data_IF_322320565877
#
_entry.id   IF_322320565877
#
_cell.length_a   1.000
_cell.length_b   1.000
_cell.length_c   1.000
_cell.angle_alpha   90.00
_cell.angle_beta   90.00
_cell.angle_gamma   90.00
#
_symmetry.space_group_name_H-M   'P 1'
#
loop_
_entity.id
_entity.type
_entity.pdbx_description
1 polymer ?
#
# COMPACT_ATOMS: atom_id res chain seq x y z
N UNK A 1 -25.08 3.15 43.64
CA UNK A 1 -26.23 3.88 43.32
C UNK A 1 -27.34 2.68 44.13
N UNK A 2 -28.32 2.72 45.71
CA UNK A 2 -28.79 1.63 46.10
C UNK A 2 -30.39 1.43 45.25
N UNK A 3 -30.72 -0.19 45.32
CA UNK A 3 -31.94 -0.36 44.90
C UNK A 3 -33.07 0.17 44.99
N UNK A 4 -33.35 1.17 45.48
CA UNK A 4 -33.89 1.81 46.41
C UNK A 4 -35.09 3.33 45.42
N UNK A 5 -33.59 3.80 44.64
CA UNK A 5 -33.66 4.64 44.37
C UNK A 5 -33.78 4.44 42.64
N UNK A 6 -33.73 3.29 41.72
CA UNK A 6 -34.17 2.72 40.90
C UNK A 6 -35.28 2.42 40.81
N UNK A 7 -35.92 1.71 41.90
CA UNK A 7 -37.73 1.59 41.59
C UNK A 7 -38.30 2.74 41.54
N UNK A 8 -37.96 3.93 41.65
CA UNK A 8 -38.76 4.94 41.57
C UNK A 8 -39.44 5.43 40.24
N UNK A 9 -38.28 5.17 39.28
CA UNK A 9 -38.34 6.27 38.10
C UNK A 9 -38.14 5.09 36.76
N UNK A 10 -38.90 4.04 37.10
CA UNK A 10 -39.06 2.70 35.90
C UNK A 10 -40.52 2.27 36.06
N UNK A 11 -41.48 1.82 35.24
CA UNK A 11 -42.90 1.34 35.25
C UNK A 11 -42.36 -0.47 35.99
N UNK A 12 -43.16 -0.64 36.55
CA UNK A 12 -43.37 -2.59 36.46
C UNK A 12 -42.94 -3.26 35.40
N UNK A 13 -43.29 -2.89 34.39
CA UNK A 13 -42.97 -3.51 33.26
C UNK A 13 -41.30 -3.21 32.85
N UNK A 14 -40.65 -2.20 33.34
CA UNK A 14 -39.46 -2.31 33.04
C UNK A 14 -38.74 -2.77 33.68
N UNK A 15 -39.23 -2.98 35.15
CA UNK A 15 -38.34 -3.32 36.03
C UNK A 15 -38.08 -4.67 36.32
N UNK A 16 -38.87 -5.86 35.40
CA UNK A 16 -39.28 -7.39 34.78
C UNK A 16 -38.08 -7.64 34.01
N UNK A 17 -38.02 -6.65 32.96
CA UNK A 17 -36.95 -6.84 31.98
C UNK A 17 -35.69 -6.55 32.32
N UNK A 18 -35.58 -5.60 33.13
CA UNK A 18 -34.09 -5.25 34.14
C UNK A 18 -33.80 -6.12 34.81
N UNK A 19 -34.69 -6.91 35.25
CA UNK A 19 -34.23 -8.37 36.08
C UNK A 19 -34.39 -9.34 35.27
N UNK A 20 -34.88 -9.49 34.17
CA UNK A 20 -34.45 -10.93 33.07
C UNK A 20 -33.46 -10.22 32.09
N UNK A 21 -32.53 -8.98 32.44
CA UNK A 21 -31.51 -9.00 31.95
C UNK A 21 -30.32 -9.27 32.80
N UNK A 22 -30.71 -8.63 33.99
CA UNK A 22 -29.37 -9.06 35.60
C UNK A 22 -29.59 -10.47 35.75
N UNK A 23 -30.34 -11.19 35.25
CA UNK A 23 -30.66 -12.65 35.63
C UNK A 23 -29.54 -13.35 34.09
N UNK A 24 -29.63 -12.86 32.78
CA UNK A 24 -28.75 -13.27 31.87
C UNK A 24 -27.49 -12.68 32.30
N UNK A 25 -27.45 -11.53 32.68
CA UNK A 25 -25.90 -10.99 32.64
C UNK A 25 -24.99 -11.77 33.61
N UNK A 26 -25.63 -12.34 34.81
CA UNK A 26 -25.28 -13.04 35.94
C UNK A 26 -24.79 -14.65 35.55
N UNK A 27 -25.61 -15.12 34.83
CA UNK A 27 -25.40 -16.87 34.40
C UNK A 27 -23.79 -16.17 33.23
N UNK A 28 -23.90 -15.32 32.37
CA UNK A 28 -23.16 -15.27 31.29
C UNK A 28 -21.55 -14.83 31.84
N UNK A 29 -21.70 -13.79 32.59
CA UNK A 29 -20.51 -12.69 33.24
C UNK A 29 -20.81 -11.84 32.48
N UNK A 30 -21.19 -11.31 31.57
CA UNK A 30 -21.26 -10.34 30.40
C UNK A 30 -22.32 -9.90 29.50
N UNK A 31 -22.95 -9.23 28.71
CA UNK A 31 -23.70 -8.78 27.77
C UNK A 31 -23.76 -8.51 26.83
N UNK A 32 -24.23 -8.41 25.74
CA UNK A 32 -23.90 -7.73 24.76
C UNK A 32 -25.24 -6.57 24.53
N UNK A 33 -24.57 -5.16 23.57
CA UNK A 33 -25.25 -4.25 23.33
C UNK A 33 -26.10 -4.97 22.04
N UNK A 34 -26.52 -5.81 21.60
CA UNK A 34 -27.18 -6.75 20.95
C UNK A 34 -28.62 -7.15 21.81
N UNK A 35 -27.91 -8.04 22.62
CA UNK A 35 -28.99 -8.71 23.24
C UNK A 35 -29.59 -7.51 24.53
N UNK A 36 -28.98 -6.21 24.93
CA UNK A 36 -29.79 -5.39 25.14
C UNK A 36 -30.50 -4.84 24.39
N UNK A 37 -30.62 -4.34 22.99
CA UNK A 37 -31.68 -4.11 21.96
C UNK A 37 -32.51 -4.80 21.99
N UNK A 38 -32.62 -6.25 21.91
CA UNK A 38 -33.32 -7.21 21.67
C UNK A 38 -34.16 -7.34 22.75
N UNK A 39 -33.62 -7.44 24.46
CA UNK A 39 -34.70 -7.93 25.09
C UNK A 39 -35.47 -6.12 25.68
N UNK A 40 -34.92 -5.00 25.01
CA UNK A 40 -35.55 -3.71 25.72
C UNK A 40 -36.05 -2.78 24.16
N UNK A 41 -36.81 -3.50 23.23
CA UNK A 41 -37.34 -3.08 22.07
C UNK A 41 -38.39 -2.79 22.78
N UNK A 42 -38.75 -1.48 22.12
CA UNK A 42 -40.16 -1.06 22.17
C UNK A 42 -40.97 -0.59 23.64
N UNK A 43 -40.51 -0.44 24.62
CA UNK A 43 -41.04 0.14 25.87
C UNK A 43 -40.21 1.15 26.37
N UNK A 44 -38.97 1.68 26.11
CA UNK A 44 -38.46 2.55 26.60
C UNK A 44 -38.33 3.99 25.59
N UNK A 45 -38.92 5.09 25.57
CA UNK A 45 -39.35 5.70 24.52
C UNK A 45 -37.83 7.29 24.61
N UNK A 46 -37.25 7.26 25.63
CA UNK A 46 -36.07 8.15 25.43
C UNK A 46 -34.72 7.61 25.86
N UNK A 47 -33.33 7.66 24.98
CA UNK A 47 -32.13 7.85 24.96
C UNK A 47 -31.64 7.56 26.50
N UNK A 48 -31.94 8.51 27.28
CA UNK A 48 -31.64 8.88 28.66
C UNK A 48 -31.86 7.45 29.58
N UNK A 49 -33.48 6.96 29.34
CA UNK A 49 -33.33 6.07 29.99
C UNK A 49 -32.61 4.27 29.99
N UNK A 50 -32.29 4.50 28.54
CA UNK A 50 -30.99 2.96 27.56
C UNK A 50 -30.25 3.54 28.56
N UNK A 51 -29.75 4.77 29.04
CA UNK A 51 -28.09 5.30 29.55
C UNK A 51 -28.41 4.82 31.24
N UNK A 52 -29.54 5.73 32.18
CA UNK A 52 -29.67 4.60 33.23
C UNK A 52 -29.66 3.37 33.33
N UNK A 53 -30.15 2.68 32.58
CA UNK A 53 -29.77 0.86 32.74
C UNK A 53 -28.57 0.62 32.41
N UNK A 54 -27.66 0.85 31.64
CA UNK A 54 -26.81 0.70 31.00
C UNK A 54 -25.77 1.32 32.36
N UNK A 55 -25.70 2.57 33.09
CA UNK A 55 -25.33 3.09 34.49
C UNK A 55 -25.63 1.77 35.54
N UNK A 56 -26.75 1.13 35.51
CA UNK A 56 -27.26 0.59 36.20
C UNK A 56 -26.60 -0.68 36.35
N UNK A 57 -26.10 -1.28 35.20
CA UNK A 57 -25.47 -2.60 34.89
C UNK A 57 -24.29 -2.38 35.15
N UNK A 58 -23.46 -1.35 34.89
CA UNK A 58 -22.29 -1.33 35.01
C UNK A 58 -21.67 -1.01 36.51
N UNK A 59 -22.81 -0.95 37.36
CA UNK A 59 -22.38 -0.47 39.11
C UNK A 59 -22.65 -1.88 39.52
N UNK A 60 -22.92 -2.98 38.60
CA UNK A 60 -23.10 -4.51 39.10
C UNK A 60 -22.24 -4.88 38.52
N UNK A 61 -20.81 -4.78 38.59
CA UNK A 61 -20.02 -5.25 37.74
C UNK A 61 -19.84 -6.33 36.99
N UNK A 62 -21.11 -5.47 35.91
CA UNK A 62 -21.02 -6.90 34.42
C UNK A 62 -20.67 -5.95 33.64
N UNK A 63 -19.62 -6.89 32.76
CA UNK A 63 -19.07 -6.37 31.72
C UNK A 63 -20.03 -5.87 30.38
N UNK A 64 -20.23 -5.49 29.52
CA UNK A 64 -20.76 -4.72 28.50
C UNK A 64 -19.76 -4.90 27.27
N UNK A 65 -20.16 -6.08 26.88
CA UNK A 65 -18.94 -6.51 25.45
C UNK A 65 -20.09 -6.31 23.72
N UNK A 66 -19.00 -5.90 22.97
CA UNK A 66 -19.92 -5.60 21.37
C UNK A 66 -19.63 -7.22 21.25
N UNK A 67 -20.47 -7.66 20.27
CA UNK A 67 -20.74 -8.86 19.59
C UNK A 67 -19.60 -9.33 19.16
N UNK A 68 -18.62 -8.90 18.26
CA UNK A 68 -17.10 -8.85 18.03
C UNK A 68 -16.60 -8.86 19.03
N UNK A 69 -16.61 -8.54 20.22
CA UNK A 69 -15.28 -8.99 21.43
C UNK A 69 -15.80 -10.34 21.98
N UNK A 70 -17.05 -10.64 21.92
CA UNK A 70 -17.11 -11.94 22.40
C UNK A 70 -17.17 -13.42 21.38
N UNK A 71 -17.09 -13.17 20.57
CA UNK A 71 -16.81 -14.01 19.25
C UNK A 71 -15.04 -14.14 19.36
N UNK A 72 -14.50 -13.19 19.46
CA UNK A 72 -13.02 -13.15 19.95
C UNK A 72 -12.51 -14.39 20.93
N UNK A 73 -13.48 -13.97 22.19
CA UNK A 73 -13.15 -14.53 23.30
C UNK A 73 -13.72 -16.16 23.25
N UNK A 74 -14.49 -16.40 22.11
CA UNK A 74 -15.11 -17.98 22.42
C UNK A 74 -14.15 -18.60 21.16
N UNK A 75 -13.65 -17.63 20.11
CA UNK A 75 -12.31 -17.87 19.05
C UNK A 75 -11.42 -18.07 19.84
N UNK A 76 -10.89 -17.35 20.73
CA UNK A 76 -9.35 -17.33 21.71
C UNK A 76 -9.57 -19.08 22.69
N UNK A 77 -10.54 -19.23 23.55
CA UNK A 77 -11.58 -20.23 24.07
C UNK A 77 -11.23 -22.00 23.28
N UNK A 78 -11.76 -21.33 22.40
CA UNK A 78 -11.76 -22.66 20.91
C UNK A 78 -10.05 -23.10 20.44
N UNK A 79 -9.98 -21.82 19.89
CA UNK A 79 -8.04 -21.84 19.99
C UNK A 79 -7.23 -22.67 21.19
N UNK A 80 -7.16 -22.34 21.70
CA UNK A 80 -7.01 -22.87 23.01
C UNK A 80 -7.15 -24.54 23.34
N UNK A 81 -8.31 -24.92 23.52
CA UNK A 81 -8.54 -26.27 23.08
C UNK A 81 -8.49 -27.04 22.01
N UNK A 82 -8.11 -26.53 21.42
CA UNK A 82 -8.09 -27.78 19.96
C UNK A 82 -6.90 -27.68 19.63
N UNK A 83 -5.91 -26.51 20.11
CA UNK A 83 -4.33 -26.92 20.62
C UNK A 83 -3.95 -27.63 21.61
N UNK A 84 -4.63 -28.26 22.46
CA UNK A 84 -4.22 -29.64 23.17
C UNK A 84 -5.03 -30.55 22.94
N UNK A 85 -6.01 -30.86 22.05
CA UNK A 85 -6.90 -31.83 22.06
C UNK A 85 -5.71 -32.49 20.48
N UNK A 86 -4.89 -32.38 19.49
CA UNK A 86 -4.00 -32.82 18.61
C UNK A 86 -3.39 -34.18 18.91
N UNK A 87 -3.47 -35.54 18.72
CA UNK A 87 -2.61 -36.74 18.74
C UNK A 87 -1.18 -36.17 18.54
N UNK A 88 -0.07 -36.41 19.73
CA UNK A 88 1.51 -35.99 19.29
C UNK A 88 1.09 -37.59 18.16
N UNK A 89 2.03 -38.04 17.38
CA UNK A 89 1.83 -38.91 16.53
C UNK A 89 3.24 -38.44 15.77
N UNK A 90 4.02 -39.46 16.12
CA UNK A 90 5.25 -39.49 15.06
C UNK A 90 5.86 -38.58 14.00
N UNK A 91 7.41 -38.38 15.19
CA UNK A 91 8.47 -37.59 13.76
C UNK A 91 8.96 -39.04 12.96
N UNK A 92 8.68 -38.15 11.92
CA UNK A 92 9.14 -39.47 10.41
C UNK A 92 8.39 -39.43 9.23
N UNK A 93 7.01 -38.87 9.25
CA UNK A 93 6.30 -38.58 7.97
C UNK A 93 6.65 -37.77 7.11
N UNK A 94 7.33 -37.40 5.70
CA UNK A 94 7.74 -36.76 4.93
C UNK A 94 6.63 -35.67 4.89
N UNK A 95 7.51 -34.20 4.96
CA UNK A 95 6.70 -33.34 5.31
C UNK A 95 5.60 -32.79 4.01
N UNK A 96 4.58 -33.06 4.30
CA UNK A 96 3.68 -32.53 3.65
C UNK A 96 3.85 -30.96 3.50
N UNK A 97 3.68 -30.23 1.93
CA UNK A 97 4.06 -28.84 1.77
C UNK A 97 3.02 -28.09 2.65
N UNK A 98 1.79 -28.69 3.06
CA UNK A 98 0.86 -27.86 3.89
C UNK A 98 1.65 -27.76 5.09
N UNK A 99 2.21 -28.36 5.53
CA UNK A 99 3.33 -28.74 7.18
C UNK A 99 3.78 -27.74 7.28
N UNK A 100 4.56 -27.77 5.81
CA UNK A 100 5.88 -27.02 6.10
C UNK A 100 5.84 -25.48 5.82
N UNK A 101 4.49 -25.25 5.23
CA UNK A 101 4.02 -24.07 5.20
C UNK A 101 3.73 -23.58 6.77
N UNK A 102 2.58 -24.29 7.53
CA UNK A 102 2.51 -23.88 8.62
C UNK A 102 3.54 -23.57 9.49
N UNK A 103 4.52 -25.06 9.47
CA UNK A 103 5.22 -23.91 10.76
C UNK A 103 6.16 -23.17 10.49
N UNK A 104 6.68 -23.01 9.17
CA UNK A 104 7.43 -21.55 9.03
C UNK A 104 6.49 -20.27 8.91
N UNK A 105 5.05 -20.07 8.35
CA UNK A 105 4.42 -18.60 8.84
C UNK A 105 4.19 -18.87 10.50
N UNK A 106 4.10 -20.74 11.27
CA UNK A 106 3.96 -20.68 12.84
C UNK A 106 5.12 -19.44 13.42
N UNK A 107 6.52 -19.74 13.30
CA UNK A 107 7.53 -18.42 13.68
C UNK A 107 7.60 -17.02 13.51
N UNK A 108 6.87 -16.44 12.60
CA UNK A 108 6.76 -15.28 12.41
C UNK A 108 5.51 -14.76 13.39
N UNK A 109 6.06 -13.46 14.56
CA UNK A 109 4.73 -13.45 16.05
C UNK A 109 4.24 -12.23 14.97
N UNK A 110 2.83 -12.34 15.97
CA UNK A 110 1.67 -11.49 15.56
C UNK A 110 1.96 -10.15 15.57
N UNK A 111 1.62 -9.40 15.13
CA UNK A 111 1.99 -7.42 15.17
C UNK A 111 0.44 -7.13 16.02
N UNK A 112 1.40 -6.44 17.10
CA UNK A 112 0.40 -5.71 18.06
C UNK A 112 0.10 -4.17 16.52
N UNK A 113 -1.12 -3.08 17.38
CA UNK A 113 -1.85 -2.51 16.86
C UNK A 113 -0.94 -1.32 16.33
N UNK A 114 0.15 -0.94 17.56
CA UNK A 114 1.16 -0.18 17.22
C UNK A 114 2.01 -0.72 15.91
N UNK A 115 2.58 -1.88 16.24
CA UNK A 115 3.51 -2.00 15.23
C UNK A 115 2.99 -2.14 13.78
N UNK A 116 1.85 -2.21 13.48
CA UNK A 116 0.72 -2.63 12.67
C UNK A 116 1.05 -0.83 12.18
N UNK A 117 0.85 0.01 12.85
CA UNK A 117 0.76 1.56 12.15
C UNK A 117 2.29 2.07 11.64
N UNK A 118 3.11 1.39 12.50
CA UNK A 118 4.69 1.45 12.11
C UNK A 118 5.01 1.29 11.22
N UNK A 119 4.26 -0.31 10.47
CA UNK A 119 5.13 -0.71 9.21
C UNK A 119 4.34 0.02 8.57
N UNK A 120 3.12 0.44 8.41
CA UNK A 120 2.16 1.11 7.44
C UNK A 120 2.83 2.30 6.91
N UNK A 121 3.40 3.26 8.30
CA UNK A 121 4.48 4.58 7.98
C UNK A 121 5.47 4.16 7.51
N UNK A 122 6.10 3.01 7.60
CA UNK A 122 7.54 2.65 6.80
C UNK A 122 7.13 2.78 5.43
N UNK A 123 6.43 1.68 4.86
CA UNK A 123 5.64 1.87 3.49
C UNK A 123 5.11 3.31 2.84
N UNK A 124 4.36 4.06 3.57
CA UNK A 124 4.24 5.30 3.26
C UNK A 124 5.27 5.98 3.41
N UNK A 125 6.05 6.08 3.68
CA UNK A 125 7.41 7.08 4.04
C UNK A 125 8.15 6.24 2.63
N UNK A 126 8.61 5.13 2.72
CA UNK A 126 9.16 4.26 1.09
C UNK A 126 8.45 4.87 -0.17
N UNK A 127 7.28 4.93 0.18
CA UNK A 127 5.90 5.35 -1.22
C UNK A 127 6.48 6.90 -1.65
N UNK A 128 6.32 7.77 -0.72
CA UNK A 128 6.64 9.18 -0.90
C UNK A 128 8.21 9.26 -1.33
N UNK A 129 8.95 9.08 -0.99
CA UNK A 129 10.64 8.67 -1.70
C UNK A 129 11.05 8.66 -2.56
N UNK A 130 10.16 7.45 -2.84
CA UNK A 130 10.31 6.42 -4.35
C UNK A 130 9.83 7.57 -5.26
N UNK A 131 8.13 8.28 -5.11
CA UNK A 131 7.99 9.36 -6.19
C UNK A 131 8.60 10.14 -6.14
N UNK A 132 8.67 11.06 -5.20
CA UNK A 132 10.40 12.01 -5.26
C UNK A 132 11.20 11.93 -5.79
N UNK A 133 11.60 10.59 -6.05
CA UNK A 133 13.42 10.44 -6.57
C UNK A 133 12.59 10.31 -8.19
N UNK A 134 11.59 9.44 -8.25
CA UNK A 134 10.71 9.13 -10.11
C UNK A 134 10.82 10.77 -10.22
N UNK A 135 9.70 11.63 -9.49
CA UNK A 135 9.61 13.00 -10.24
C UNK A 135 10.83 13.90 -10.74
N UNK A 136 11.82 13.28 -10.57
CA UNK A 136 13.13 14.07 -10.47
C UNK A 136 14.06 13.47 -11.99
N UNK A 137 13.16 12.53 -12.64
CA UNK A 137 13.82 12.36 -13.78
C UNK A 137 13.21 13.00 -15.06
N UNK A 138 13.94 13.37 -15.74
CA UNK A 138 13.46 13.75 -17.00
C UNK A 138 12.51 12.38 -17.74
N UNK A 139 12.72 11.90 -18.05
CA UNK A 139 11.79 10.46 -18.96
C UNK A 139 10.14 10.63 -17.79
N UNK A 140 10.25 10.79 -16.45
CA UNK A 140 8.87 10.84 -16.03
C UNK A 140 8.24 11.88 -16.20
N UNK A 141 9.10 13.40 -16.94
CA UNK A 141 8.11 14.37 -17.26
C UNK A 141 7.67 13.77 -18.69
N UNK A 142 8.79 13.81 -19.18
CA UNK A 142 7.92 13.28 -21.19
C UNK A 142 6.81 12.02 -20.85
N UNK A 143 6.82 10.90 -20.00
CA UNK A 143 5.93 10.05 -20.09
C UNK A 143 4.51 10.44 -19.04
N UNK A 144 4.93 11.52 -18.38
CA UNK A 144 3.70 12.58 -18.13
C UNK A 144 2.74 13.39 -19.32
N UNK A 145 3.83 13.79 -20.07
CA UNK A 145 3.14 14.48 -21.21
C UNK A 145 2.30 13.71 -22.12
N UNK A 146 2.85 12.66 -22.49
CA UNK A 146 2.15 11.54 -22.81
C UNK A 146 1.11 10.83 -22.33
N UNK A 147 0.84 11.36 -21.25
CA UNK A 147 -0.81 10.15 -20.41
C UNK A 147 -1.35 11.45 -20.54
N UNK A 148 -0.86 13.05 -20.32
CA UNK A 148 -2.26 13.82 -20.30
C UNK A 148 -2.58 13.84 -21.27
N UNK A 149 -1.91 13.84 -22.75
CA UNK A 149 -2.01 13.84 -23.79
C UNK A 149 -3.32 12.83 -24.34
N UNK A 150 -3.27 11.72 -23.59
CA UNK A 150 -4.07 10.39 -24.32
C UNK A 150 -5.08 11.11 -23.75
N UNK A 151 -5.22 11.16 -22.31
CA UNK A 151 -6.06 11.98 -21.24
C UNK A 151 -7.11 12.91 -22.19
N UNK A 152 -6.51 14.24 -22.47
CA UNK A 152 -7.18 15.04 -23.40
C UNK A 152 -7.63 14.57 -24.36
N UNK A 153 -6.93 13.74 -25.43
CA UNK A 153 -7.83 13.26 -26.64
C UNK A 153 -8.58 11.95 -26.12
N UNK A 154 -9.08 11.56 -25.01
CA UNK A 154 -9.76 10.72 -24.86
C UNK A 154 -9.61 8.90 -24.97
N UNK A 155 -8.37 9.06 -25.23
CA UNK A 155 -7.52 7.48 -25.31
C UNK A 155 -7.38 6.39 -24.24
N UNK A 156 -7.10 7.32 -23.50
CA UNK A 156 -6.81 6.55 -21.98
C UNK A 156 -8.24 7.04 -21.05
N UNK A 157 -8.31 5.80 -20.30
CA UNK A 157 -9.76 6.18 -19.11
C UNK A 157 -8.99 7.12 -18.06
N UNK A 158 -9.41 8.20 -17.73
CA UNK A 158 -8.72 9.41 -16.61
C UNK A 158 -8.92 8.20 -15.41
N UNK A 159 -9.96 7.27 -14.28
CA UNK A 159 -9.52 6.59 -13.55
C UNK A 159 -8.74 5.55 -13.44
N UNK A 160 -7.47 5.39 -14.53
CA UNK A 160 -6.84 4.31 -14.42
C UNK A 160 -5.61 5.02 -14.35
N UNK A 161 -5.21 6.40 -14.93
CA UNK A 161 -3.76 7.16 -14.80
C UNK A 161 -3.75 8.02 -13.18
N UNK A 162 -5.20 8.63 -13.28
CA UNK A 162 -4.88 9.90 -12.26
C UNK A 162 -5.64 9.01 -10.74
N UNK A 163 -5.28 9.41 -9.65
CA UNK A 163 -6.16 8.95 -8.29
C UNK A 163 -7.08 10.14 -8.30
N UNK A 164 -8.40 9.56 -7.94
CA UNK A 164 -9.64 10.28 -7.72
C UNK A 164 -9.77 10.81 -6.42
N UNK A 165 -8.93 9.84 -5.45
CA UNK A 165 -8.73 10.30 -4.20
C UNK A 165 -8.66 11.61 -3.99
N UNK A 166 -7.62 11.91 -4.75
CA UNK A 166 -6.86 13.82 -4.46
C UNK A 166 -7.37 14.56 -5.52
N UNK A 167 -8.65 14.10 -6.50
CA UNK A 167 -9.10 15.45 -7.54
C UNK A 167 -10.64 15.74 -6.69
N UNK A 168 -10.95 16.47 -5.98
CA UNK A 168 -12.62 17.38 -5.77
C UNK A 168 -13.35 16.99 -7.03
N UNK A 169 -12.68 17.52 -8.09
CA UNK A 169 -13.44 17.79 -9.11
C UNK A 169 -12.50 17.42 -10.62
N UNK A 170 -13.36 16.23 -11.12
CA UNK A 170 -12.73 15.83 -12.54
C UNK A 170 -12.83 16.91 -13.49
N UNK A 171 -14.12 17.64 -13.57
CA UNK A 171 -14.24 18.22 -14.86
C UNK A 171 -13.53 19.86 -14.45
N UNK A 172 -13.53 20.16 -13.89
CA UNK A 172 -12.32 21.34 -13.11
C UNK A 172 -10.73 20.83 -13.36
N UNK A 173 -10.15 19.96 -13.14
CA UNK A 173 -9.13 19.22 -13.44
C UNK A 173 -8.90 18.92 -15.21
N UNK A 174 -10.23 18.42 -15.55
CA UNK A 174 -10.31 17.80 -16.95
C UNK A 174 -9.50 19.38 -18.14
N UNK A 175 -9.96 20.65 -17.51
CA UNK A 175 -10.04 22.27 -18.07
C UNK A 175 -8.69 22.60 -17.43
N UNK A 176 -8.05 22.22 -16.31
CA UNK A 176 -6.51 22.34 -15.78
C UNK A 176 -5.74 21.74 -16.72
N UNK A 177 -5.60 20.00 -17.06
CA UNK A 177 -4.84 19.50 -17.78
C UNK A 177 -4.25 19.82 -18.82
N UNK A 178 -5.03 20.59 -19.99
CA UNK A 178 -4.16 21.02 -21.20
C UNK A 178 -2.71 22.18 -20.94
N UNK A 179 -3.33 23.09 -19.71
CA UNK A 179 -2.27 24.02 -19.56
C UNK A 179 -1.35 23.31 -18.81
N UNK A 180 -1.35 22.30 -17.65
CA UNK A 180 -0.15 21.73 -16.99
C UNK A 180 0.39 20.99 -17.98
N UNK A 181 -0.02 20.15 -19.30
CA UNK A 181 0.67 19.61 -19.99
C UNK A 181 1.35 20.72 -20.72
N UNK A 182 0.88 22.06 -21.15
CA UNK A 182 1.68 23.31 -21.28
C UNK A 182 3.16 23.78 -20.68
N UNK A 183 2.86 23.51 -19.53
CA UNK A 183 3.70 24.22 -18.17
C UNK A 183 4.70 23.04 -18.30
N UNK A 184 4.64 21.88 -18.36
CA UNK A 184 5.26 20.86 -18.20
C UNK A 184 6.02 20.88 -19.87
N UNK A 185 5.40 20.54 -20.94
CA UNK A 185 6.39 20.98 -22.22
C UNK A 185 7.47 22.38 -22.35
N UNK A 186 6.90 23.33 -21.33
CA UNK A 186 7.77 24.42 -21.47
C UNK A 186 9.16 24.50 -20.73
N UNK A 187 8.83 23.58 -19.80
CA UNK A 187 9.66 23.33 -18.46
C UNK A 187 10.74 22.44 -18.74
N UNK A 188 10.26 21.52 -19.59
CA UNK A 188 10.97 20.31 -20.81
C UNK A 188 11.96 20.90 -21.52
N UNK A 189 11.48 21.82 -22.30
CA UNK A 189 12.35 22.51 -23.28
C UNK A 189 12.99 23.66 -22.93
N UNK A 190 12.83 24.26 -21.54
CA UNK A 190 13.77 25.12 -20.81
C UNK A 190 14.79 24.51 -20.32
N UNK A 191 14.69 23.42 -19.77
CA UNK A 191 15.70 22.30 -19.30
C UNK A 191 17.09 21.41 -20.40
N UNK A 192 16.18 21.50 -21.61
CA UNK A 192 17.19 21.14 -22.38
C UNK A 192 17.53 22.41 -23.14
N UNK A 193 17.22 23.51 -22.84
CA UNK A 193 18.31 24.58 -23.36
C UNK A 193 19.46 24.62 -22.45
N UNK A 194 18.56 24.68 -21.32
CA UNK A 194 19.74 24.69 -20.15
C UNK A 194 20.90 24.04 -19.95
N UNK A 195 20.45 22.72 -20.58
CA UNK A 195 21.75 21.67 -20.55
C UNK A 195 22.24 21.52 -21.63
N UNK A 196 21.35 22.32 -23.02
CA UNK A 196 22.89 22.51 -24.19
C UNK A 196 23.88 23.76 -23.79
N UNK A 197 23.28 25.04 -23.25
CA UNK A 197 24.26 25.96 -22.38
C UNK A 197 25.11 24.94 -21.57
N UNK A 198 25.12 23.95 -20.33
CA UNK A 198 26.16 23.91 -19.54
C UNK A 198 26.83 22.87 -20.33
N UNK A 199 27.05 22.46 -21.68
CA UNK A 199 27.77 21.05 -22.08
C UNK A 199 28.44 22.48 -23.38
N UNK A 200 28.81 23.48 -23.10
CA UNK A 200 29.39 24.77 -23.89
C UNK A 200 30.98 24.64 -23.33
N UNK A 201 32.00 24.54 -24.34
CA UNK A 201 33.05 24.20 -23.22
C UNK A 201 33.93 25.33 -23.13
N UNK A 202 33.35 26.90 -23.14
CA UNK A 202 33.61 28.01 -23.12
C UNK A 202 33.44 28.66 -21.69
N UNK A 203 32.70 28.05 -20.68
CA UNK A 203 32.01 28.43 -19.30
C UNK A 203 33.11 29.11 -18.57
N UNK A 204 32.51 30.15 -18.02
CA UNK A 204 33.28 30.42 -16.83
C UNK A 204 32.98 29.58 -15.34
N UNK A 205 33.89 29.34 -14.39
CA UNK A 205 33.40 28.93 -13.11
C UNK A 205 32.41 29.60 -12.67
N UNK A 206 32.06 30.67 -12.84
CA UNK A 206 30.59 31.30 -12.20
C UNK A 206 29.41 31.65 -13.08
N UNK A 207 29.68 30.98 -13.89
CA UNK A 207 28.25 30.58 -15.47
C UNK A 207 28.02 29.53 -14.87
N UNK A 208 29.22 28.78 -14.75
CA UNK A 208 28.67 27.38 -14.45
C UNK A 208 27.73 26.84 -12.92
N UNK A 209 28.34 27.57 -12.30
CA UNK A 209 27.69 27.45 -10.55
C UNK A 209 26.17 28.07 -11.22
N UNK A 210 26.06 29.53 -11.43
CA UNK A 210 24.29 29.77 -11.79
C UNK A 210 23.61 28.82 -12.87
N UNK A 211 24.19 28.36 -13.92
CA UNK A 211 23.78 27.30 -14.82
C UNK A 211 23.17 26.22 -14.06
N UNK A 212 23.80 25.64 -13.75
CA UNK A 212 23.78 24.54 -12.43
C UNK A 212 22.37 24.73 -11.32
N UNK A 213 22.26 26.29 -10.66
CA UNK A 213 21.13 26.24 -10.18
C UNK A 213 19.67 26.61 -10.30
N UNK A 214 20.10 27.47 -11.61
CA UNK A 214 18.70 27.55 -12.86
C UNK A 214 18.30 26.07 -13.63
N UNK A 215 19.26 24.86 -13.67
CA UNK A 215 19.03 23.59 -14.05
C UNK A 215 18.27 22.90 -12.52
N UNK A 216 18.33 23.41 -11.73
CA UNK A 216 18.02 22.79 -10.28
C UNK A 216 16.65 23.70 -9.88
N UNK A 217 16.25 24.80 -9.84
CA UNK A 217 15.35 25.51 -10.13
C UNK A 217 14.31 24.95 -11.11
N UNK A 218 14.84 25.21 -12.37
CA UNK A 218 13.93 23.71 -13.63
C UNK A 218 12.94 22.86 -12.80
N UNK A 219 14.43 22.11 -12.53
CA UNK A 219 14.01 20.37 -12.01
C UNK A 219 13.06 20.49 -10.75
N UNK A 220 12.94 21.29 -9.75
CA UNK A 220 11.97 21.65 -8.96
C UNK A 220 10.74 21.83 -9.34
N UNK A 221 10.51 22.84 -10.24
CA UNK A 221 9.83 23.25 -10.79
C UNK A 221 8.51 22.25 -11.56
N UNK A 222 9.37 21.30 -12.48
CA UNK A 222 8.96 20.29 -13.11
C UNK A 222 8.34 19.43 -12.26
N UNK A 223 8.81 19.37 -10.94
CA UNK A 223 9.13 17.59 -10.06
C UNK A 223 7.34 18.96 -9.41
N UNK A 224 7.18 19.97 -9.21
CA UNK A 224 5.77 20.51 -8.45
C UNK A 224 4.60 20.73 -9.33
N UNK A 225 4.90 20.64 -10.76
CA UNK A 225 3.65 20.05 -11.99
C UNK A 225 3.52 18.81 -11.99
N UNK A 226 4.64 17.73 -12.22
CA UNK A 226 3.96 16.49 -11.79
C UNK A 226 3.33 15.94 -10.52
N UNK A 227 3.92 16.46 -9.51
CA UNK A 227 3.48 15.71 -8.13
C UNK A 227 1.79 16.55 -8.25
N UNK A 228 1.16 17.64 -9.10
CA UNK A 228 -0.04 18.13 -9.38
C UNK A 228 -1.22 17.37 -10.59
N UNK A 229 -0.26 16.47 -10.93
CA UNK A 229 -1.20 15.58 -11.57
C UNK A 229 -1.36 13.82 -11.30
N UNK A 230 -1.12 13.94 -9.88
CA UNK A 230 -2.13 13.10 -8.80
C UNK A 230 -2.10 11.50 -9.97
N UNK A 231 -0.68 10.85 -10.11
CA UNK A 231 -0.86 9.96 -11.01
C UNK A 231 -0.88 8.44 -9.80
N UNK A 232 -1.96 7.96 -10.47
CA UNK A 232 -1.56 6.36 -9.32
C UNK A 232 -0.43 5.59 -9.63
N UNK A 233 -1.00 4.46 -8.38
CA UNK A 233 0.80 4.20 -8.18
C UNK A 233 1.09 3.25 -9.32
N UNK A 234 -0.07 2.93 -10.07
CA UNK A 234 0.63 1.86 -11.40
C UNK A 234 0.98 2.67 -12.67
N UNK A 235 0.35 3.72 -12.09
CA UNK A 235 1.24 5.21 -13.48
C UNK A 235 3.10 5.37 -13.39
N UNK A 236 2.83 5.36 -11.45
CA UNK A 236 4.13 5.52 -10.95
C UNK A 236 5.51 4.16 -11.42
N UNK A 237 4.37 2.84 -11.03
CA UNK A 237 5.76 1.37 -11.55
C UNK A 237 5.90 1.90 -12.89
N UNK A 238 5.00 2.03 -13.47
CA UNK A 238 5.30 1.68 -15.22
C UNK A 238 6.41 3.44 -15.48
N UNK A 239 6.31 4.37 -14.77
CA UNK A 239 7.52 5.09 -14.50
C UNK A 239 9.15 4.60 -14.55
N UNK A 240 9.20 3.76 -13.09
CA UNK A 240 9.75 2.89 -12.62
C UNK A 240 10.77 2.25 -13.89
N UNK A 241 9.88 1.61 -14.67
CA UNK A 241 10.45 0.34 -15.33
C UNK A 241 11.14 1.43 -16.59
N UNK A 242 10.39 2.70 -17.33
CA UNK A 242 10.88 3.27 -18.21
C UNK A 242 12.56 3.91 -17.56
N UNK A 243 12.56 4.45 -16.14
CA UNK A 243 13.76 4.71 -15.80
C UNK A 243 14.82 3.63 -15.63
N UNK A 244 14.40 2.06 -15.54
CA UNK A 244 15.36 1.08 -15.05
C UNK A 244 15.39 0.53 -16.38
N UNK A 245 14.95 0.75 -17.46
CA UNK A 245 15.59 0.24 -19.02
C UNK A 245 16.09 1.45 -19.44
N UNK A 246 16.41 2.99 -19.00
CA UNK A 246 17.24 3.31 -19.57
C UNK A 246 18.40 3.81 -18.84
N UNK A 247 18.51 2.97 -17.29
CA UNK A 247 19.28 2.85 -16.61
C UNK A 247 20.26 1.37 -17.25
N UNK A 248 19.50 0.61 -17.77
CA UNK A 248 20.73 -0.87 -18.34
C UNK A 248 21.22 -0.57 -19.78
N UNK A 249 20.62 0.33 -20.85
CA UNK A 249 21.41 1.33 -21.55
C UNK A 249 22.69 1.98 -21.53
N UNK A 250 22.37 2.49 -20.36
CA UNK A 250 23.92 3.59 -19.60
C UNK A 250 24.95 2.67 -19.41
N UNK A 251 23.72 1.46 -18.56
CA UNK A 251 25.32 0.59 -18.29
C UNK A 251 26.08 0.02 -19.33
N UNK A 252 25.04 -0.55 -19.96
CA UNK A 252 26.01 -1.15 -21.72
C UNK A 252 26.78 0.18 -22.04
N UNK A 253 25.78 1.13 -22.60
CA UNK A 253 27.31 2.22 -22.74
C UNK A 253 28.53 2.73 -21.97
N UNK A 254 28.22 2.66 -20.82
CA UNK A 254 29.50 2.74 -20.23
C UNK A 254 30.49 1.69 -20.27
N UNK A 255 30.06 0.17 -20.11
CA UNK A 255 30.72 -0.61 -20.21
C UNK A 255 31.30 -0.81 -21.77
N UNK A 256 30.86 -0.61 -22.65
CA UNK A 256 30.95 -0.48 -23.91
C UNK A 256 32.11 0.41 -24.15
N UNK A 257 32.13 1.58 -23.30
CA UNK A 257 32.97 2.75 -23.35
C UNK A 257 34.52 2.07 -22.50
N UNK A 258 33.96 1.63 -21.78
CA UNK A 258 35.58 1.16 -20.87
C UNK A 258 36.29 0.17 -21.75
N UNK A 259 35.72 -0.98 -22.18
CA UNK A 259 36.28 -1.80 -22.94
C UNK A 259 36.69 -1.12 -24.37
N UNK A 260 36.56 -0.27 -25.14
CA UNK A 260 37.16 0.47 -26.07
C UNK A 260 37.90 1.56 -25.71
N UNK A 261 38.47 1.70 -24.56
CA UNK A 261 39.30 2.77 -23.90
C UNK A 261 40.91 2.20 -24.77
N UNK A 262 41.24 1.10 -24.03
CA UNK A 262 42.39 0.97 -24.19
C UNK A 262 42.42 0.26 -25.88
N UNK A 263 41.64 -0.35 -26.36
CA UNK A 263 41.67 -0.42 -28.08
C UNK A 263 41.81 0.84 -28.81
N UNK A 264 41.08 1.76 -28.50
CA UNK A 264 41.00 3.27 -29.47
C UNK A 264 42.95 3.77 -29.13
N UNK A 265 43.98 3.16 -28.32
CA UNK A 265 45.19 4.13 -28.19
C UNK A 265 45.80 3.62 -29.26
N UNK A 266 45.04 1.94 -29.53
CA UNK A 266 45.78 1.21 -30.48
C UNK A 266 45.51 1.24 -32.00
N UNK A 267 44.42 1.16 -32.37
CA UNK A 267 43.45 1.47 -33.58
C UNK A 267 42.41 2.29 -33.90
N UNK A 268 42.66 3.49 -34.71
CA UNK A 268 42.00 4.02 -35.51
C UNK A 268 40.69 3.93 -35.79
N UNK A 269 39.96 2.75 -35.98
CA UNK A 269 38.91 2.22 -35.83
C UNK A 269 38.05 1.85 -35.00
N UNK A 270 38.83 1.55 -33.82
CA UNK A 270 38.08 1.81 -32.35
C UNK A 270 38.07 2.87 -31.95
N UNK A 271 39.46 3.86 -32.02
CA UNK A 271 38.84 5.25 -31.74
C UNK A 271 37.75 5.83 -32.15
N UNK A 272 37.18 5.32 -33.51
CA UNK A 272 36.24 6.15 -33.93
C UNK A 272 34.61 5.67 -33.29
N UNK A 273 35.07 4.36 -33.16
CA UNK A 273 33.95 3.36 -32.54
C UNK A 273 34.10 3.95 -31.30
N UNK A 274 34.41 4.32 -30.25
CA UNK A 274 34.53 5.35 -29.04
C UNK A 274 33.94 6.48 -29.00
N UNK A 275 34.68 7.12 -30.10
CA UNK A 275 33.86 8.22 -30.39
C UNK A 275 32.48 8.63 -30.63
N UNK A 276 32.29 7.54 -31.46
CA UNK A 276 30.76 7.25 -31.38
C UNK A 276 29.81 6.78 -30.38
N UNK A 277 30.24 6.09 -29.54
CA UNK A 277 29.73 5.22 -27.83
C UNK A 277 29.59 6.73 -27.03
N UNK A 278 30.92 7.20 -27.05
CA UNK A 278 30.09 8.66 -25.96
C UNK A 278 29.46 9.72 -27.13
N UNK A 279 29.24 9.79 -28.03
CA UNK A 279 28.21 10.51 -28.61
C UNK A 279 26.81 10.41 -28.39
N UNK A 280 26.86 8.65 -28.32
CA UNK A 280 25.06 8.17 -27.99
C UNK A 280 25.34 8.15 -26.38
N UNK A 281 26.17 8.25 -25.50
CA UNK A 281 26.25 8.46 -23.91
C UNK A 281 26.16 10.07 -23.98
N UNK A 282 26.42 10.91 -24.39
CA UNK A 282 26.11 12.13 -24.38
C UNK A 282 24.11 12.65 -24.85
N UNK A 283 24.03 12.27 -25.53
CA UNK A 283 22.81 12.13 -26.05
C UNK A 283 21.63 11.45 -25.45
N UNK A 284 21.89 10.06 -24.83
CA UNK A 284 21.36 9.72 -23.90
C UNK A 284 21.16 10.69 -22.15
N UNK A 285 22.35 11.12 -21.88
CA UNK A 285 22.67 11.77 -20.85
C UNK A 285 21.68 13.65 -21.29
N UNK A 286 21.69 13.97 -22.16
CA UNK A 286 20.96 14.91 -22.55
C UNK A 286 19.30 14.62 -22.68
N UNK A 287 18.97 13.29 -22.63
CA UNK A 287 17.50 12.88 -22.99
C UNK A 287 17.09 12.63 -21.32
N UNK A 288 17.91 12.11 -20.48
CA UNK A 288 17.78 11.51 -19.02
C UNK A 288 17.77 13.27 -18.18
N UNK A 289 18.26 14.32 -19.46
CA UNK A 289 18.16 15.65 -18.39
C UNK A 289 19.48 15.49 -17.15
N UNK A 290 20.75 14.83 -17.12
CA UNK A 290 21.87 14.93 -16.05
C UNK A 290 22.79 13.72 -16.36
N UNK A 291 24.07 13.82 -16.17
CA UNK A 291 25.13 13.32 -16.81
C UNK A 291 24.98 12.03 -16.16
N UNK A 292 25.71 10.84 -16.21
CA UNK A 292 26.00 8.87 -16.21
C UNK A 292 25.66 8.95 -14.66
N UNK A 293 26.66 9.79 -13.76
CA UNK A 293 26.80 9.76 -12.41
C UNK A 293 25.89 10.08 -11.44
N UNK A 294 25.05 10.98 -11.78
CA UNK A 294 23.86 11.36 -11.09
C UNK A 294 23.09 10.62 -11.55
N UNK A 295 22.61 9.85 -12.50
CA UNK A 295 21.54 9.21 -13.00
C UNK A 295 21.97 7.80 -11.90
N UNK A 296 23.15 7.66 -12.11
CA UNK A 296 23.80 6.15 -11.13
C UNK A 296 23.33 6.52 -9.24
N UNK A 297 23.46 7.61 -9.54
CA UNK A 297 23.09 7.84 -7.85
C UNK A 297 21.91 7.69 -7.13
N UNK A 298 20.82 8.37 -7.80
CA UNK A 298 19.50 8.66 -8.14
C UNK A 298 18.54 6.95 -8.24
N UNK A 299 19.26 6.39 -9.03
CA UNK A 299 19.01 5.07 -9.06
C UNK A 299 19.24 4.27 -8.21
N UNK A 300 20.46 4.60 -7.77
CA UNK A 300 20.58 3.37 -6.46
C UNK A 300 20.13 4.50 -4.90
N UNK A 301 19.96 5.22 -4.90
CA UNK A 301 18.71 5.71 -4.00
C UNK A 301 17.00 5.35 -4.58
N UNK A 302 17.25 5.73 -5.39
CA UNK A 302 15.16 4.37 -5.79
C UNK A 302 15.42 3.29 -5.31
N UNK A 303 16.36 2.25 -6.25
CA UNK A 303 15.99 0.59 -5.33
C UNK A 303 16.19 0.55 -3.86
N UNK A 304 17.07 1.21 -3.11
CA UNK A 304 17.40 1.30 -1.63
C UNK A 304 16.01 1.52 -1.01
N UNK A 305 15.13 2.60 -1.95
CA UNK A 305 13.65 2.92 -1.02
C UNK A 305 13.03 1.83 -1.54
N UNK A 306 13.06 1.29 -2.75
CA UNK A 306 12.31 0.43 -3.57
C UNK A 306 12.37 -1.05 -2.47
N UNK A 307 13.51 -1.67 -2.17
CA UNK A 307 13.76 -2.53 -1.33
C UNK A 307 13.12 -2.10 0.49
N UNK A 308 13.50 -1.39 0.94
CA UNK A 308 12.58 -1.06 2.05
C UNK A 308 11.56 -1.19 1.83
N UNK A 309 10.73 -0.50 0.87
CA UNK A 309 8.93 -0.90 0.70
C UNK A 309 8.91 -2.04 0.78
N UNK A 310 9.15 -2.69 -0.20
CA UNK A 310 9.03 -4.21 -0.60
C UNK A 310 9.18 -4.85 1.19
N UNK A 311 10.63 -4.56 1.74
CA UNK A 311 10.91 -5.78 2.94
C UNK A 311 9.61 -5.07 4.03
N UNK A 312 9.22 -3.78 3.96
CA UNK A 312 7.96 -3.72 5.02
C UNK A 312 6.83 -3.89 4.45
N UNK A 313 6.03 -4.08 3.76
CA UNK A 313 5.40 -4.59 2.98
C UNK A 313 5.88 -6.37 2.98
N UNK A 314 6.25 -6.75 3.08
CA UNK A 314 6.54 -8.57 3.44
C UNK A 314 6.57 -8.86 4.62
N UNK A 315 7.39 -7.66 5.58
CA UNK A 315 7.19 -7.77 7.08
C UNK A 315 5.29 -8.24 7.34
N UNK A 316 4.57 -6.79 6.79
CA UNK A 316 3.25 -6.58 6.94
C UNK A 316 2.50 -8.12 6.58
N UNK A 317 2.73 -8.61 5.53
CA UNK A 317 2.23 -10.10 4.69
C UNK A 317 2.82 -11.30 6.02
N UNK A 318 3.47 -11.51 6.36
CA UNK A 318 3.99 -12.46 6.82
C UNK A 318 3.54 -12.72 8.21
N UNK A 319 3.59 -11.62 8.82
CA UNK A 319 2.54 -11.68 10.05
C UNK A 319 1.13 -11.49 9.86
N UNK A 320 0.70 -11.51 9.10
CA UNK A 320 -0.76 -11.53 8.84
C UNK A 320 -1.35 -12.72 7.74
N UNK A 321 -0.17 -14.14 7.47
CA UNK A 321 -0.43 -15.05 7.02
C UNK A 321 -1.72 -15.82 7.64
N UNK A 322 -1.83 -15.43 8.77
CA UNK A 322 -2.28 -16.77 9.82
C UNK A 322 -4.02 -16.48 9.76
N UNK A 323 -4.38 -15.18 9.30
CA UNK A 323 -5.54 -14.46 8.90
C UNK A 323 -6.02 -15.32 7.70
N UNK A 324 -5.42 -15.42 6.71
CA UNK A 324 -5.40 -15.88 5.58
C UNK A 324 -5.63 -17.18 5.63
N UNK A 325 -4.97 -18.43 6.24
CA UNK A 325 -5.53 -19.30 6.47
C UNK A 325 -7.49 -19.69 7.30
N UNK A 326 -7.13 -18.65 8.21
CA UNK A 326 -8.43 -19.14 9.37
C UNK A 326 -9.64 -18.42 7.94
N UNK A 327 -9.65 -17.56 7.25
CA UNK A 327 -10.52 -17.45 6.24
C UNK A 327 -10.28 -18.27 5.23
N UNK A 328 -9.57 -19.27 4.64
CA UNK A 328 -9.45 -20.07 3.90
C UNK A 328 -10.03 -20.86 4.31
N UNK A 329 -9.99 -21.55 5.69
CA UNK A 329 -10.61 -22.87 6.23
C UNK A 329 -12.09 -22.59 5.73
N UNK A 330 -13.17 -22.03 6.03
CA UNK A 330 -14.07 -21.64 5.88
C UNK A 330 -14.45 -22.28 4.30
N UNK A 331 -13.55 -22.16 3.09
CA UNK A 331 -14.17 -21.96 1.91
C UNK A 331 -13.67 -23.50 1.26
N UNK A 332 -12.92 -24.19 2.20
CA UNK A 332 -12.46 -25.84 1.74
C UNK A 332 -13.90 -26.19 1.09
N UNK A 333 -13.21 -27.38 0.51
CA UNK A 333 -14.32 -28.28 -0.11
C UNK A 333 -15.56 -27.69 -1.67
N UNK A 334 -14.93 -26.67 -1.78
CA UNK A 334 -15.36 -25.62 -2.68
C UNK A 334 -14.70 -26.04 -4.54
N UNK A 335 -14.10 -26.84 -4.54
CA UNK A 335 -13.78 -27.40 -6.16
C UNK A 335 -12.78 -26.84 -6.10
N UNK A 336 -11.54 -26.29 -5.11
CA UNK A 336 -10.28 -25.76 -4.75
C UNK A 336 -9.44 -26.97 -3.89
N UNK A 337 -8.03 -26.83 -4.41
CA UNK A 337 -7.07 -27.07 -3.28
C UNK A 337 -7.08 -26.35 -2.01
N UNK A 338 -6.67 -26.53 -0.92
CA UNK A 338 -6.56 -26.03 0.50
C UNK A 338 -5.18 -24.96 0.07
N UNK A 339 -4.52 -25.78 -0.51
CA UNK A 339 -3.07 -24.68 -0.52
C UNK A 339 -3.32 -23.80 -1.86
N UNK A 340 -3.90 -23.98 -2.42
CA UNK A 340 -4.45 -22.78 -3.65
C UNK A 340 -5.54 -21.37 -3.11
N UNK A 341 -6.19 -22.07 -2.61
CA UNK A 341 -7.08 -21.23 -1.47
C UNK A 341 -6.67 -20.19 -0.69
N UNK A 342 -4.96 -20.78 -0.05
CA UNK A 342 -4.57 -19.91 0.92
C UNK A 342 -3.44 -18.89 0.15
N UNK A 343 -3.01 -19.64 -1.19
CA UNK A 343 -2.08 -18.61 -2.10
C UNK A 343 -3.42 -17.66 -2.97
N UNK A 344 -4.43 -17.73 -3.86
CA UNK A 344 -5.65 -16.28 -3.21
C UNK A 344 -5.47 -15.68 -2.60
N UNK A 345 -5.99 -16.40 -1.48
CA UNK A 345 -5.95 -15.57 -0.27
C UNK A 345 -4.54 -14.67 0.63
N UNK A 346 -3.53 -14.96 0.01
CA UNK A 346 -2.11 -14.21 -0.24
C UNK A 346 -2.22 -13.19 -1.01
N UNK A 347 -2.81 -13.19 -2.00
CA UNK A 347 -2.49 -12.44 -3.01
C UNK A 347 -3.67 -11.55 -3.18
N UNK A 348 -4.76 -11.56 -2.20
CA UNK A 348 -5.99 -10.40 -1.81
C UNK A 348 -5.17 -10.37 -0.97
N UNK A 349 -4.44 -10.61 0.51
CA UNK A 349 -3.96 -9.84 1.29
C UNK A 349 -2.72 -9.26 0.91
N UNK A 350 -1.76 -9.32 0.42
CA UNK A 350 -0.92 -8.43 -0.56
C UNK A 350 -1.57 -6.87 -1.01
N UNK A 351 -2.91 -7.08 -2.14
CA UNK A 351 -3.46 -6.12 -2.01
C UNK A 351 -4.06 -5.40 -1.05
N UNK A 352 -4.14 -5.58 0.34
CA UNK A 352 -4.99 -5.16 1.39
C UNK A 352 -3.75 -4.44 1.57
N UNK A 353 -2.26 -5.03 1.99
CA UNK A 353 -1.32 -3.91 2.54
C UNK A 353 -1.43 -2.96 1.49
N UNK A 354 -1.14 -3.03 0.12
CA UNK A 354 -0.64 -2.03 -0.51
C UNK A 354 -1.57 -0.93 -0.71
N UNK A 355 -3.16 -0.86 -0.36
CA UNK A 355 -4.47 -0.37 -0.48
C UNK A 355 -4.31 0.09 1.30
N UNK A 356 -3.73 -0.41 2.35
CA UNK A 356 -4.09 -0.09 3.39
C UNK A 356 -3.43 1.52 3.92
N UNK A 357 -4.45 2.25 4.77
CA UNK A 357 -4.58 3.64 4.90
C UNK A 357 -5.24 3.33 6.94
N UNK A 358 -3.54 3.48 7.63
CA UNK A 358 -3.57 3.69 9.27
C UNK A 358 -3.97 4.76 9.64
N UNK A 359 -4.56 5.98 8.53
CA UNK A 359 -4.95 7.18 9.37
C UNK A 359 -6.69 7.13 9.58
N UNK A 360 -6.88 6.05 9.31
CA UNK A 360 -8.23 5.82 9.40
C UNK A 360 -8.95 5.37 10.47
N UNK A 361 -8.11 4.58 11.39
CA UNK A 361 -8.48 4.33 12.93
C UNK A 361 -8.97 2.79 13.31
N UNK A 362 -9.15 2.15 11.72
CA UNK A 362 -9.39 0.48 11.50
C UNK A 362 -8.29 -0.13 11.82
N UNK A 363 -8.74 -1.42 12.26
CA UNK A 363 -7.65 -2.41 12.48
C UNK A 363 -7.44 -2.95 11.08
N UNK A 364 -5.98 -3.36 10.50
CA UNK A 364 -5.15 -4.10 9.55
C UNK A 364 -6.36 -5.24 9.38
N UNK A 365 -6.68 -5.99 10.26
CA UNK A 365 -6.90 -7.56 9.76
C UNK A 365 -8.60 -6.81 9.33
N UNK A 366 -9.27 -6.07 10.11
CA UNK A 366 -10.84 -5.72 9.50
C UNK A 366 -10.50 -5.44 8.15
N UNK A 367 -9.89 -4.93 7.36
CA UNK A 367 -9.78 -4.40 6.08
C UNK A 367 -8.88 -5.24 5.03
N UNK A 368 -8.02 -6.31 5.62
CA UNK A 368 -7.59 -7.27 4.70
C UNK A 368 -8.75 -8.63 4.64
N UNK A 369 -9.60 -8.78 5.79
CA UNK A 369 -10.48 -9.68 5.72
C UNK A 369 -11.49 -9.47 4.69
N UNK A 370 -11.71 -8.58 3.76
CA UNK A 370 -12.54 -7.79 3.01
C UNK A 370 -11.80 -8.77 1.67
N UNK A 371 -10.48 -8.01 1.39
CA UNK A 371 -9.87 -8.58 -0.09
C UNK A 371 -9.28 -9.91 -0.09
N UNK A 372 -9.09 -10.43 1.04
CA UNK A 372 -8.93 -12.04 1.38
C UNK A 372 -9.77 -12.46 0.74
N UNK A 373 -10.90 -12.75 1.72
CA UNK A 373 -12.48 -12.71 1.07
C UNK A 373 -13.03 -12.81 -0.60
N UNK A 374 -12.57 -11.91 -1.10
CA UNK A 374 -12.98 -11.29 -2.02
C UNK A 374 -12.12 -12.39 -3.42
N UNK A 375 -10.48 -12.24 -2.95
CA UNK A 375 -9.62 -12.86 -3.82
C UNK A 375 -10.18 -14.63 -3.91
N UNK A 376 -10.42 -15.02 -2.96
CA UNK A 376 -10.67 -16.44 -2.90
C UNK A 376 -12.08 -16.90 -3.50
N UNK A 377 -13.16 -15.97 -2.66
CA UNK A 377 -14.59 -16.14 -3.70
C UNK A 377 -14.50 -16.25 -5.39
N UNK A 378 -13.69 -15.08 -5.88
CA UNK A 378 -13.35 -14.91 -7.55
C UNK A 378 -12.71 -16.11 -7.84
N UNK A 379 -11.32 -16.58 -7.34
CA UNK A 379 -10.40 -18.13 -7.84
C UNK A 379 -11.94 -19.19 -8.02
N UNK A 380 -12.73 -19.03 -6.86
CA UNK A 380 -13.13 -20.40 -7.30
C UNK A 380 -14.70 -19.97 -8.29
N UNK A 381 -15.14 -18.91 -8.08
CA UNK A 381 -15.68 -18.75 -9.58
C UNK A 381 -15.15 -19.01 -10.72
N UNK A 382 -13.73 -18.02 -10.92
CA UNK A 382 -12.83 -18.52 -12.20
C UNK A 382 -12.80 -20.04 -12.73
N UNK A 383 -12.58 -20.80 -11.76
CA UNK A 383 -12.09 -22.20 -11.91
C UNK A 383 -13.49 -22.98 -11.82
N UNK A 384 -14.16 -22.92 -11.22
CA UNK A 384 -15.54 -23.03 -11.41
C UNK A 384 -16.61 -23.33 -12.52
N UNK A 385 -15.99 -22.49 -13.81
CA UNK A 385 -15.96 -21.64 -15.03
C UNK A 385 -15.02 -22.45 -16.15
N UNK A 386 -14.31 -23.11 -15.92
CA UNK A 386 -13.35 -23.96 -16.62
C UNK A 386 -13.65 -25.80 -16.06
#
# INVERSE_FOLDING_TARGET
>A
MDKTHFKSTFSQQHQQKVDELVSIAKEQGFITYEEINEILPMTFDSADQIDQVLIFLSGMDIQILNQSEVDRQKERKKEAKELEGLPRRAEGAPDDPVRMYLKEMGSVPLLSREEEVEISKRIEKAQIQIERIIMRFRYSTCEAISIANFLIQGKERFDKSISEKEIAHKQEFMILLPKLCQYLKDEDSQLEQLLHQFDSPDLKKNELIKLSEEIEKCRIRTQAFLRRLHCRHNIIEDFVEVIMRAYDRFLSLEKEIIELGPRAERNKFAAAKLSAAKRKLKKRELAAGRSLDDFKKDVRMLQRWMDKSQEAKREMVESNLRLVISIAKKYTNRGLSFLDLIQEGNMGLMKAVEKFDHTKGYKFSTYATWWIRQAITRAIADQART
#
